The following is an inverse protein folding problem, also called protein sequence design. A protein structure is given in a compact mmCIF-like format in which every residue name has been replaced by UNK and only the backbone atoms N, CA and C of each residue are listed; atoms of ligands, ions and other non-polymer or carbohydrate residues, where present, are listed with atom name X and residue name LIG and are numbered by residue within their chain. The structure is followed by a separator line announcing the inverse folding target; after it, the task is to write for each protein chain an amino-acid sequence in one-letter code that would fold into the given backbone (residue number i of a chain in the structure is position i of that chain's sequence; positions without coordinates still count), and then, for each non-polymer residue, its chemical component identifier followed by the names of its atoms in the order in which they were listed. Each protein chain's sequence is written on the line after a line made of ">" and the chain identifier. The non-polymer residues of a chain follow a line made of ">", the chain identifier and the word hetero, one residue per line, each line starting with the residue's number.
data_IF_792443447608
#
_entry.id   IF_792443447608
#
_cell.length_a   1.000
_cell.length_b   1.000
_cell.length_c   1.000
_cell.angle_alpha   90.00
_cell.angle_beta   90.00
_cell.angle_gamma   90.00
#
_symmetry.space_group_name_H-M   'P 1'
#
loop_
_entity.id
_entity.type
_entity.pdbx_description
1 polymer ?
#
# COMPACT_ATOMS: atom_id res chain seq x y z
N UNK A 1 -29.21 -13.68 -3.84
CA UNK A 1 -27.83 -13.68 -4.18
C UNK A 1 -26.59 -12.94 -4.24
N UNK A 2 -26.30 -12.58 -3.37
CA UNK A 2 -25.62 -11.29 -2.72
C UNK A 2 -24.31 -11.14 -4.55
N UNK A 3 -24.51 -9.84 -5.24
CA UNK A 3 -24.10 -9.70 -6.20
C UNK A 3 -22.80 -9.35 -6.48
N UNK A 4 -21.92 -9.90 -7.00
CA UNK A 4 -20.81 -9.42 -7.63
C UNK A 4 -19.56 -9.49 -6.55
N UNK A 5 -19.11 -10.76 -6.14
CA UNK A 5 -17.94 -10.59 -5.35
C UNK A 5 -16.56 -11.28 -6.31
N UNK A 6 -16.58 -10.55 -7.75
CA UNK A 6 -15.61 -10.64 -8.94
C UNK A 6 -14.53 -10.99 -8.41
N UNK A 7 -13.57 -11.08 -7.17
CA UNK A 7 -12.32 -11.06 -7.18
C UNK A 7 -12.00 -12.34 -5.80
N UNK A 8 -11.33 -13.59 -6.67
CA UNK A 8 -11.07 -14.85 -6.24
C UNK A 8 -10.01 -14.22 -5.07
N UNK A 9 -9.60 -15.25 -3.84
CA UNK A 9 -8.47 -15.12 -2.94
C UNK A 9 -7.49 -14.87 -3.60
N UNK A 10 -7.00 -15.09 -4.76
CA UNK A 10 -6.26 -15.09 -5.86
C UNK A 10 -5.52 -14.05 -6.03
N UNK A 11 -6.25 -13.30 -6.57
CA UNK A 11 -6.87 -11.48 -7.63
C UNK A 11 -6.25 -10.56 -6.38
N UNK A 12 -6.87 -11.13 -5.11
CA UNK A 12 -6.80 -10.43 -3.96
C UNK A 12 -5.23 -10.50 -3.33
N UNK A 13 -4.80 -11.73 -3.67
CA UNK A 13 -3.12 -11.59 -3.07
C UNK A 13 -2.11 -10.81 -3.87
N UNK A 14 -2.81 -11.05 -5.17
CA UNK A 14 -2.22 -10.52 -6.43
C UNK A 14 -2.07 -8.89 -6.56
N UNK A 15 -3.53 -8.56 -6.00
CA UNK A 15 -3.69 -6.95 -5.86
C UNK A 15 -2.63 -6.22 -4.74
N UNK A 16 -2.52 -7.30 -3.90
CA UNK A 16 -2.02 -6.56 -2.05
C UNK A 16 -0.61 -7.03 -2.83
N UNK A 17 0.08 -7.80 -3.39
CA UNK A 17 1.61 -7.73 -4.42
C UNK A 17 1.63 -6.07 -5.03
N UNK A 18 0.73 -5.76 -5.82
CA UNK A 18 0.86 -4.47 -6.64
C UNK A 18 0.78 -3.81 -5.73
N UNK A 19 0.07 -3.61 -4.62
CA UNK A 19 0.41 -2.73 -3.72
C UNK A 19 1.74 -2.58 -2.97
N UNK A 20 2.45 -3.14 -2.61
CA UNK A 20 3.46 -2.87 -2.09
C UNK A 20 4.73 -2.92 -2.96
N UNK A 21 4.22 -3.56 -4.22
CA UNK A 21 5.49 -2.91 -5.20
C UNK A 21 5.07 -1.33 -6.07
N UNK A 22 4.01 -0.88 -5.89
CA UNK A 22 3.66 0.11 -6.27
C UNK A 22 4.58 0.96 -4.40
N UNK A 23 4.79 0.83 -3.44
CA UNK A 23 4.65 1.40 -2.14
C UNK A 23 6.30 1.64 -2.80
N UNK A 24 6.83 0.38 -3.21
CA UNK A 24 8.64 0.58 -3.07
C UNK A 24 8.92 1.55 -4.38
N UNK A 25 8.24 1.61 -5.22
CA UNK A 25 8.09 2.96 -6.40
C UNK A 25 8.53 4.05 -5.49
N UNK A 26 7.46 4.07 -5.05
CA UNK A 26 7.37 5.52 -4.71
C UNK A 26 8.63 6.08 -3.41
N UNK A 27 9.11 4.90 -2.80
CA UNK A 27 10.47 5.02 -2.29
C UNK A 27 11.42 5.38 -2.90
N UNK A 28 11.72 4.49 -3.89
CA UNK A 28 12.88 4.56 -4.84
C UNK A 28 12.61 6.13 -5.58
N UNK A 29 11.45 6.26 -6.02
CA UNK A 29 11.30 7.91 -6.47
C UNK A 29 11.88 9.06 -5.87
N UNK A 30 11.10 8.94 -4.52
CA UNK A 30 11.42 9.56 -3.13
C UNK A 30 13.36 10.21 -2.96
N UNK A 31 14.09 8.46 -3.21
CA UNK A 31 15.42 8.64 -2.93
C UNK A 31 15.99 9.07 -3.46
N UNK A 32 15.55 8.73 -4.96
CA UNK A 32 16.29 9.93 -6.43
C UNK A 32 15.96 11.15 -6.12
N UNK A 33 14.53 11.70 -5.67
CA UNK A 33 14.11 12.93 -5.62
C UNK A 33 15.01 13.81 -4.41
N UNK A 34 15.21 13.45 -3.43
CA UNK A 34 16.42 13.82 -2.31
C UNK A 34 18.01 13.20 -2.99
N UNK A 35 18.15 12.29 -3.24
CA UNK A 35 19.91 12.37 -4.12
C UNK A 35 19.74 13.99 -4.91
N UNK A 36 18.96 13.88 -5.97
CA UNK A 36 19.21 14.55 -6.96
C UNK A 36 19.34 16.17 -6.67
N UNK A 37 18.16 16.58 -5.53
CA UNK A 37 17.96 17.90 -5.17
C UNK A 37 19.36 18.19 -3.98
N UNK A 38 19.72 17.42 -2.99
CA UNK A 38 21.26 17.23 -2.30
C UNK A 38 22.02 17.69 -3.37
N UNK A 39 22.20 17.50 -4.49
CA UNK A 39 23.65 17.98 -5.56
C UNK A 39 23.12 19.43 -5.65
N UNK A 40 21.78 19.67 -5.85
CA UNK A 40 21.50 20.97 -6.76
C UNK A 40 21.71 22.37 -5.04
N UNK A 41 21.34 21.71 -4.03
CA UNK A 41 21.40 22.29 -3.02
C UNK A 41 22.92 22.52 -2.12
N UNK A 42 23.62 22.36 -2.32
CA UNK A 42 25.09 22.22 -1.64
C UNK A 42 25.63 23.98 -2.46
N UNK A 43 24.76 24.73 -3.36
CA UNK A 43 25.21 25.42 -4.31
C UNK A 43 23.96 26.37 -3.53
N UNK A 44 23.12 26.19 -2.69
CA UNK A 44 22.07 27.31 -2.73
C UNK A 44 21.83 27.24 -1.36
N UNK A 45 21.98 28.57 -0.91
CA UNK A 45 22.03 28.95 0.67
C UNK A 45 21.09 30.21 0.81
N UNK A 46 20.56 30.34 1.79
CA UNK A 46 19.35 31.37 2.06
C UNK A 46 18.03 31.09 1.88
N UNK A 47 17.32 31.42 1.62
CA UNK A 47 15.64 31.10 1.53
C UNK A 47 15.38 29.94 0.81
N UNK A 48 15.91 30.10 -0.06
CA UNK A 48 15.82 28.68 -1.14
C UNK A 48 16.03 27.31 -0.86
N UNK A 49 17.23 27.53 0.29
CA UNK A 49 17.08 25.86 1.02
C UNK A 49 16.16 25.69 2.31
N UNK A 50 15.49 27.02 2.88
CA UNK A 50 14.31 27.26 3.44
C UNK A 50 12.71 26.26 2.98
N UNK A 51 12.89 27.12 1.93
CA UNK A 51 11.43 26.44 0.81
C UNK A 51 11.80 24.64 0.46
N UNK A 52 12.72 24.72 0.14
CA UNK A 52 12.75 23.35 -0.08
C UNK A 52 13.04 22.32 0.69
N UNK A 53 13.46 22.34 2.16
CA UNK A 53 13.50 21.45 2.99
C UNK A 53 11.83 21.95 3.74
N UNK A 54 11.36 22.65 3.25
CA UNK A 54 9.77 22.52 3.84
C UNK A 54 9.00 21.69 2.98
N UNK A 55 9.37 21.80 1.37
CA UNK A 55 8.82 21.09 0.39
C UNK A 55 9.31 19.84 1.07
N UNK A 56 10.24 19.45 0.95
CA UNK A 56 11.05 18.08 1.32
C UNK A 56 9.84 16.88 2.12
N UNK A 57 9.92 18.14 3.76
CA UNK A 57 9.41 17.29 4.31
C UNK A 57 7.91 17.15 4.52
N UNK A 58 7.02 18.07 3.90
CA UNK A 58 5.84 17.87 3.24
C UNK A 58 5.67 16.45 2.52
N UNK A 59 6.31 16.51 1.43
CA UNK A 59 6.63 14.97 0.59
C UNK A 59 7.09 14.01 1.35
N UNK A 60 7.83 13.71 2.27
CA UNK A 60 8.13 12.84 3.33
C UNK A 60 6.68 12.28 4.05
N UNK A 61 6.04 13.72 4.64
CA UNK A 61 4.46 13.47 5.51
C UNK A 61 3.91 12.53 4.47
N UNK A 62 3.60 13.26 2.94
CA UNK A 62 2.10 12.24 1.74
C UNK A 62 2.86 11.21 1.75
N UNK A 63 3.65 10.60 1.87
CA UNK A 63 4.18 9.54 1.13
C UNK A 63 4.26 8.73 2.59
N UNK A 64 4.53 9.33 3.69
CA UNK A 64 4.17 8.18 5.04
C UNK A 64 2.76 8.10 4.97
N UNK A 65 1.63 8.67 4.69
CA UNK A 65 0.64 8.63 4.81
C UNK A 65 -0.39 7.80 3.74
N UNK A 66 0.54 7.82 2.67
CA UNK A 66 -0.10 7.27 1.39
C UNK A 66 0.41 5.63 1.56
N UNK A 67 1.65 5.34 2.25
CA UNK A 67 2.00 4.31 2.68
C UNK A 67 0.86 3.34 3.57
N UNK A 68 0.75 4.09 4.55
CA UNK A 68 0.02 3.34 5.77
C UNK A 68 -1.53 3.46 5.25
N UNK A 69 -2.27 4.01 4.15
CA UNK A 69 -3.50 3.97 4.02
C UNK A 69 -3.21 2.66 2.67
N UNK A 70 -2.67 2.57 1.65
CA UNK A 70 -1.82 1.80 1.48
C UNK A 70 -1.80 0.33 1.95
N UNK A 71 -1.54 0.44 3.64
CA UNK A 71 -1.22 -1.26 4.26
C UNK A 71 -2.44 -1.07 5.21
N UNK A 72 -3.18 -0.13 5.26
CA UNK A 72 -5.04 -0.43 5.92
C UNK A 72 -5.79 -1.37 4.48
N UNK A 73 -5.49 -0.68 3.13
CA UNK A 73 -6.03 -1.23 2.07
C UNK A 73 -5.74 -3.07 1.61
N UNK A 74 -4.06 -3.22 2.07
CA UNK A 74 -3.54 -4.61 2.26
C UNK A 74 -4.05 -5.52 3.14
N UNK A 75 -4.46 -4.94 4.46
CA UNK A 75 -4.90 -5.51 5.66
C UNK A 75 -6.41 -6.00 5.62
N UNK A 76 -7.19 -4.97 5.04
CA UNK A 76 -8.58 -5.12 4.67
C UNK A 76 -8.88 -6.51 3.53
N UNK A 77 -8.20 -6.59 2.71
CA UNK A 77 -7.88 -7.25 1.38
C UNK A 77 -7.59 -8.77 2.41
N UNK A 78 -6.76 -8.92 3.13
CA UNK A 78 -6.00 -9.90 3.92
C UNK A 78 -7.20 -10.40 4.96
N UNK A 79 -7.62 -10.04 5.87
CA UNK A 79 -8.79 -9.95 6.84
C UNK A 79 -10.15 -10.65 5.76
N UNK A 80 -10.40 -9.48 4.69
CA UNK A 80 -11.43 -10.22 3.84
C UNK A 80 -11.34 -11.65 2.90
N UNK A 81 -10.33 -11.97 2.71
CA UNK A 81 -9.84 -13.22 2.12
C UNK A 81 -9.55 -14.20 3.06
N UNK A 82 -9.06 -13.94 4.24
CA UNK A 82 -9.49 -15.02 5.57
C UNK A 82 -10.71 -15.11 6.00
N UNK A 83 -11.49 -14.60 5.72
CA UNK A 83 -13.14 -14.61 6.27
C UNK A 83 -13.81 -15.57 5.24
N UNK A 84 -13.47 -15.57 3.79
CA UNK A 84 -13.85 -15.94 2.72
C UNK A 84 -13.52 -17.55 2.98
N UNK A 85 -12.37 -17.59 3.57
CA UNK A 85 -11.66 -19.23 3.73
C UNK A 85 -12.29 -20.13 4.15
N UNK A 86 -12.83 -19.11 5.35
CA UNK A 86 -13.52 -19.63 7.08
C UNK A 86 -14.51 -20.08 6.86
N UNK A 87 -15.41 -19.42 6.34
CA UNK A 87 -16.59 -19.51 5.84
C UNK A 87 -17.16 -20.76 4.79
N UNK A 88 -16.13 -21.20 3.61
CA UNK A 88 -15.86 -22.02 3.04
C UNK A 88 -15.44 -22.90 3.73
N UNK A 89 -15.19 -23.54 4.46
CA UNK A 89 -14.52 -24.41 5.31
C UNK A 89 -15.56 -24.63 6.49
N UNK A 90 -16.53 -24.16 7.31
CA UNK A 90 -17.39 -23.98 7.63
C UNK A 90 -18.49 -24.63 7.26
N UNK A 91 -19.04 -24.08 5.58
CA UNK A 91 -19.44 -24.81 5.08
C UNK A 91 -19.42 -26.12 4.71
N UNK A 92 -18.22 -26.48 4.34
CA UNK A 92 -18.09 -27.46 3.79
C UNK A 92 -17.95 -28.74 5.19
N UNK A 93 -17.66 -28.43 6.10
CA UNK A 93 -18.14 -29.51 7.98
C UNK A 93 -19.51 -29.63 8.01
N UNK A 94 -20.20 -28.25 7.63
CA UNK A 94 -21.53 -28.88 7.53
C UNK A 94 -22.19 -29.40 6.46
N UNK A 95 -21.78 -29.67 5.18
CA UNK A 95 -22.11 -30.36 4.64
C UNK A 95 -21.53 -31.84 4.68
N UNK A 96 -20.78 -32.17 5.26
CA UNK A 96 -19.67 -33.29 5.74
C UNK A 96 -19.91 -34.18 6.67
N UNK A 97 -21.10 -33.65 7.42
CA UNK A 97 -22.31 -33.96 8.91
C UNK A 97 -23.17 -34.29 8.38
N UNK A 98 -24.12 -33.92 7.20
CA UNK A 98 -25.67 -34.19 6.76
C UNK A 98 -25.17 -35.22 5.92
N UNK A 99 -24.44 -35.66 5.23
CA UNK A 99 -23.67 -36.99 4.83
C UNK A 99 -23.87 -38.56 5.65
#
# INVERSE_FOLDING_TARGET
>A
MAGQFTMTAQEMQAFAKQIEEAIGKIEAERTKLIGTVQGITAGWQGQAATAYTTLQNRVNDDIAKLKESLNAIKHAIEQTTKHYASTEEEQKAMFSTQS
#
